data_IF_509952030578
#
_entry.id   IF_509952030578
#
_cell.length_a   1.000
_cell.length_b   1.000
_cell.length_c   1.000
_cell.angle_alpha   90.00
_cell.angle_beta   90.00
_cell.angle_gamma   90.00
#
_symmetry.space_group_name_H-M   'P 1'
#
loop_
_entity.id
_entity.type
_entity.pdbx_description
1 polymer ?
#
# COMPACT_ATOMS: atom_id res chain seq x y z
N UNK A 1 46.15 -4.97 -12.03
CA UNK A 1 44.20 -5.20 -10.87
C UNK A 1 43.86 -3.83 -10.62
N UNK A 2 42.40 -3.25 -10.03
CA UNK A 2 42.16 -2.47 -9.35
C UNK A 2 41.07 -2.78 -8.66
N UNK A 3 40.95 -4.31 -8.40
CA UNK A 3 40.10 -4.64 -7.04
C UNK A 3 40.95 -4.52 -5.58
N UNK A 4 41.67 -3.64 -5.61
CA UNK A 4 42.15 -3.10 -4.10
C UNK A 4 40.91 -3.57 -2.72
N UNK A 5 41.34 -4.84 -2.03
CA UNK A 5 42.43 -4.87 -1.40
C UNK A 5 43.11 -6.78 -2.11
N UNK A 6 42.41 -6.93 -3.07
CA UNK A 6 42.32 -8.44 -3.36
C UNK A 6 43.42 -8.76 -3.99
N UNK A 7 44.27 -7.87 -5.23
CA UNK A 7 45.80 -7.80 -5.84
C UNK A 7 45.44 -9.02 -6.79
N UNK A 8 44.55 -9.16 -7.05
CA UNK A 8 44.43 -10.19 -7.99
C UNK A 8 44.64 -10.06 -9.77
N UNK A 9 46.29 -10.06 -9.42
CA UNK A 9 47.30 -10.00 -10.82
C UNK A 9 46.92 -10.62 -11.82
N UNK A 10 46.55 -10.31 -13.30
CA UNK A 10 46.81 -10.78 -14.26
C UNK A 10 47.91 -11.61 -14.90
N UNK A 11 48.20 -12.69 -15.46
CA UNK A 11 49.00 -13.10 -16.13
C UNK A 11 49.55 -13.01 -17.47
N UNK A 12 49.72 -12.20 -18.15
CA UNK A 12 49.72 -12.88 -19.78
C UNK A 12 49.95 -13.73 -20.50
N UNK A 13 50.01 -14.34 -21.34
CA UNK A 13 50.49 -15.56 -22.51
C UNK A 13 50.06 -15.49 -23.66
N UNK A 14 50.61 -16.25 -24.59
CA UNK A 14 50.62 -15.82 -26.34
C UNK A 14 51.05 -14.43 -26.33
N UNK A 15 51.35 -13.56 -25.74
CA UNK A 15 51.55 -12.06 -26.19
C UNK A 15 50.19 -11.37 -26.58
N UNK A 16 49.53 -11.14 -26.31
CA UNK A 16 48.20 -10.30 -26.48
C UNK A 16 48.59 -8.88 -26.72
N UNK A 17 48.26 -7.96 -27.53
CA UNK A 17 48.37 -6.67 -27.70
C UNK A 17 48.04 -6.02 -26.78
N UNK A 18 48.59 -5.09 -25.85
CA UNK A 18 47.86 -3.88 -25.05
C UNK A 18 48.09 -2.49 -25.92
N UNK A 19 46.86 -2.17 -26.19
CA UNK A 19 46.69 -0.67 -26.89
C UNK A 19 46.13 0.07 -25.73
N UNK A 20 47.68 0.55 -25.44
CA UNK A 20 47.11 1.95 -24.54
C UNK A 20 45.58 2.97 -24.60
N UNK A 21 45.52 3.19 -26.18
CA UNK A 21 44.76 3.99 -26.79
C UNK A 21 43.45 3.51 -27.40
N UNK A 22 42.98 2.20 -27.32
CA UNK A 22 42.20 1.55 -27.52
C UNK A 22 41.29 1.37 -26.53
N UNK A 23 40.11 0.06 -26.25
CA UNK A 23 38.84 0.06 -25.66
C UNK A 23 37.52 0.95 -26.03
N UNK A 24 37.14 0.54 -24.95
CA UNK A 24 35.32 1.32 -25.37
C UNK A 24 35.53 2.29 -25.33
N UNK A 25 36.05 2.83 -24.23
CA UNK A 25 36.64 3.92 -23.52
C UNK A 25 37.87 4.80 -24.00
N UNK A 26 38.40 4.15 -24.66
CA UNK A 26 39.97 4.83 -25.47
C UNK A 26 40.96 5.02 -24.14
N UNK A 27 41.60 4.36 -23.39
CA UNK A 27 42.02 4.27 -22.04
C UNK A 27 42.61 3.42 -21.67
N UNK A 28 42.66 2.17 -22.70
CA UNK A 28 43.78 1.11 -22.57
C UNK A 28 42.63 -0.21 -22.96
N UNK A 29 43.16 -1.38 -23.75
CA UNK A 29 42.87 -2.32 -23.93
C UNK A 29 43.41 -3.68 -25.11
N UNK A 30 43.26 -4.88 -23.97
CA UNK A 30 44.05 -6.29 -24.47
C UNK A 30 43.34 -6.62 -26.12
N UNK A 31 44.25 -6.70 -26.81
CA UNK A 31 43.88 -6.88 -28.25
C UNK A 31 44.27 -8.65 -28.21
N UNK A 32 43.88 -9.48 -28.85
CA UNK A 32 43.88 -11.23 -28.87
C UNK A 32 43.92 -11.56 -30.11
N UNK A 33 44.90 -12.18 -30.73
CA UNK A 33 44.76 -13.04 -32.36
C UNK A 33 43.93 -14.51 -32.90
N UNK A 34 43.22 -14.77 -31.53
CA UNK A 34 42.46 -15.88 -32.03
C UNK A 34 43.13 -17.41 -32.00
N UNK A 35 44.88 -17.55 -31.78
CA UNK A 35 45.38 -18.40 -31.66
C UNK A 35 45.71 -18.94 -30.35
N UNK A 36 46.23 -18.22 -29.49
CA UNK A 36 47.13 -18.55 -27.83
C UNK A 36 46.68 -17.22 -26.79
N UNK A 37 46.42 -16.16 -27.12
CA UNK A 37 46.59 -14.89 -26.29
C UNK A 37 45.36 -15.17 -24.76
N UNK A 38 45.96 -15.21 -24.06
CA UNK A 38 45.27 -15.25 -22.81
C UNK A 38 45.85 -14.70 -21.50
N UNK A 39 44.95 -14.20 -20.88
CA UNK A 39 45.26 -13.56 -19.42
C UNK A 39 44.59 -14.55 -18.04
N UNK A 40 45.54 -15.01 -17.75
CA UNK A 40 45.09 -15.70 -16.41
C UNK A 40 45.22 -15.49 -14.89
N UNK A 41 44.36 -15.33 -13.92
CA UNK A 41 44.10 -14.97 -12.62
C UNK A 41 43.74 -16.10 -11.44
N UNK A 42 44.17 -15.85 -10.38
CA UNK A 42 43.36 -16.68 -9.85
C UNK A 42 42.77 -15.61 -8.60
N UNK A 43 41.41 -15.64 -8.06
CA UNK A 43 40.72 -14.68 -7.07
C UNK A 43 41.07 -14.84 -5.90
N UNK A 44 41.54 -14.14 -4.80
CA UNK A 44 42.03 -14.22 -3.45
C UNK A 44 40.78 -13.72 -2.93
N UNK A 45 40.43 -14.59 -1.35
CA UNK A 45 39.53 -13.80 -0.83
C UNK A 45 38.17 -14.24 -0.69
N UNK A 46 37.54 -15.78 -1.47
CA UNK A 46 35.89 -15.86 -1.38
C UNK A 46 35.76 -17.01 -1.29
N UNK A 47 34.95 -17.92 0.07
CA UNK A 47 34.19 -18.92 0.29
C UNK A 47 33.26 -18.66 -0.61
N UNK A 48 32.40 -20.11 -0.93
CA UNK A 48 31.60 -20.26 -2.54
C UNK A 48 30.50 -19.46 -2.49
N UNK A 49 30.46 -18.72 -3.75
CA UNK A 49 29.47 -17.79 -4.07
C UNK A 49 28.48 -18.11 -3.99
N UNK A 50 27.01 -17.82 -3.71
CA UNK A 50 25.87 -17.59 -4.16
C UNK A 50 25.27 -16.72 -4.78
N UNK A 51 25.76 -15.70 -5.16
CA UNK A 51 25.66 -14.71 -6.55
C UNK A 51 26.78 -14.51 -7.05
N UNK A 52 26.80 -13.63 -8.28
CA UNK A 52 28.15 -13.40 -9.05
C UNK A 52 27.43 -12.39 -10.34
N UNK A 53 28.23 -11.25 -10.89
CA UNK A 53 28.05 -10.88 -11.86
C UNK A 53 29.26 -10.86 -12.67
N UNK A 54 29.29 -11.47 -14.02
CA UNK A 54 30.54 -11.03 -14.59
C UNK A 54 30.39 -9.79 -15.82
N UNK A 55 31.50 -8.96 -16.19
CA UNK A 55 31.07 -8.10 -17.41
C UNK A 55 31.77 -7.91 -17.79
N UNK A 56 31.91 -7.67 -19.19
CA UNK A 56 32.85 -7.20 -20.30
C UNK A 56 32.53 -6.53 -21.40
N UNK A 57 33.41 -6.00 -22.09
CA UNK A 57 33.48 -5.45 -23.02
C UNK A 57 34.36 -6.07 -24.23
N UNK A 58 33.43 -6.05 -25.24
CA UNK A 58 34.37 -6.90 -26.28
C UNK A 58 33.83 -6.36 -28.11
N UNK A 59 35.05 -6.16 -28.34
CA UNK A 59 34.46 -5.86 -30.13
C UNK A 59 35.31 -7.22 -30.87
N UNK A 60 34.89 -8.43 -31.67
CA UNK A 60 35.15 -9.06 -32.54
C UNK A 60 35.78 -8.55 -33.65
N UNK A 61 37.43 -9.09 -34.04
CA UNK A 61 37.77 -8.43 -35.35
C UNK A 61 37.35 -9.45 -36.44
N UNK A 62 37.26 -11.08 -36.22
CA UNK A 62 36.50 -11.93 -36.65
C UNK A 62 35.82 -12.84 -36.11
N UNK A 63 34.24 -13.44 -37.08
CA UNK A 63 33.53 -14.42 -36.63
C UNK A 63 33.72 -15.67 -37.22
N UNK A 64 35.13 -15.96 -37.27
CA UNK A 64 35.23 -17.90 -37.72
C UNK A 64 35.26 -18.92 -36.51
N UNK A 65 35.53 -18.38 -35.35
CA UNK A 65 35.31 -19.29 -34.49
C UNK A 65 34.63 -18.98 -33.20
N UNK A 66 34.53 -20.18 -32.80
CA UNK A 66 33.90 -19.85 -30.97
C UNK A 66 35.18 -18.95 -30.35
N UNK A 67 34.74 -17.65 -29.45
CA UNK A 67 35.35 -16.98 -28.90
C UNK A 67 35.04 -16.61 -27.24
N UNK A 68 35.96 -17.25 -26.20
CA UNK A 68 35.39 -17.30 -25.19
C UNK A 68 36.34 -15.53 -24.40
N UNK A 69 35.60 -14.96 -24.21
CA UNK A 69 35.89 -13.62 -23.43
C UNK A 69 36.36 -13.87 -21.87
N UNK A 70 35.60 -14.01 -21.11
CA UNK A 70 35.86 -14.20 -19.95
C UNK A 70 35.66 -15.63 -19.14
N UNK A 71 36.37 -16.92 -18.68
CA UNK A 71 35.72 -18.03 -18.39
C UNK A 71 36.33 -17.69 -16.93
N UNK A 72 35.14 -18.68 -16.27
CA UNK A 72 35.78 -18.36 -14.34
C UNK A 72 35.06 -20.14 -13.99
N UNK A 73 36.14 -20.60 -13.69
CA UNK A 73 35.91 -22.03 -13.09
C UNK A 73 37.19 -23.29 -12.74
N UNK A 74 36.29 -24.63 -13.12
CA UNK A 74 37.54 -25.51 -13.39
C UNK A 74 36.72 -26.53 -14.35
N UNK A 75 37.27 -27.15 -15.23
CA UNK A 75 36.82 -28.06 -16.40
C UNK A 75 35.75 -28.62 -16.25
N UNK A 76 35.01 -29.14 -14.69
CA UNK A 76 33.98 -29.72 -14.90
C UNK A 76 32.83 -28.74 -13.57
N UNK A 77 33.10 -27.44 -13.44
CA UNK A 77 32.35 -27.26 -12.81
C UNK A 77 32.88 -24.96 -13.32
N UNK A 78 32.66 -25.24 -14.71
CA UNK A 78 32.65 -23.26 -15.12
C UNK A 78 31.61 -22.97 -15.92
N UNK A 79 32.00 -21.38 -15.82
CA UNK A 79 30.79 -20.21 -16.52
C UNK A 79 32.09 -19.40 -17.41
N UNK A 80 31.23 -19.47 -18.53
CA UNK A 80 32.30 -18.91 -19.69
C UNK A 80 30.66 -17.70 -20.24
N UNK A 81 31.48 -16.50 -20.68
CA UNK A 81 30.71 -15.86 -21.52
C UNK A 81 31.51 -15.90 -22.93
N UNK A 82 30.53 -16.07 -23.84
CA UNK A 82 31.50 -16.48 -25.27
C UNK A 82 30.57 -15.92 -26.16
N UNK A 83 31.53 -15.78 -27.38
CA UNK A 83 30.58 -15.95 -29.07
C UNK A 83 30.63 -17.61 -29.67
N UNK A 84 29.23 -17.47 -30.07
CA UNK A 84 29.17 -19.22 -30.51
C UNK A 84 29.16 -18.47 -32.26
N UNK A 85 29.86 -19.10 -33.38
CA UNK A 85 30.27 -18.97 -34.28
C UNK A 85 28.81 -19.14 -35.45
N UNK A 86 28.35 -20.71 -34.99
CA UNK A 86 27.69 -22.26 -35.85
C UNK A 86 26.22 -20.92 -35.59
N UNK A 87 25.79 -20.23 -34.29
CA UNK A 87 24.58 -19.07 -34.54
C UNK A 87 24.74 -17.56 -34.60
N UNK A 88 26.26 -17.53 -34.77
CA UNK A 88 26.46 -15.93 -34.29
C UNK A 88 26.30 -15.26 -33.18
N UNK A 89 26.15 -15.94 -31.93
CA UNK A 89 25.54 -15.45 -30.94
C UNK A 89 26.33 -14.75 -29.52
N UNK A 90 25.58 -14.40 -28.77
CA UNK A 90 26.46 -14.18 -27.71
C UNK A 90 25.77 -15.23 -26.36
N UNK A 91 26.36 -15.57 -25.84
CA UNK A 91 26.29 -16.69 -24.82
C UNK A 91 26.57 -16.82 -23.20
N UNK A 92 25.79 -16.99 -22.32
CA UNK A 92 26.77 -17.42 -21.34
C UNK A 92 26.15 -19.13 -20.69
N UNK A 93 27.61 -19.71 -20.76
CA UNK A 93 27.74 -21.13 -20.32
C UNK A 93 27.63 -21.52 -19.25
N UNK A 94 27.38 -22.09 -18.74
CA UNK A 94 27.24 -23.25 -17.15
C UNK A 94 27.95 -24.45 -17.06
N UNK A 95 28.64 -25.13 -16.50
CA UNK A 95 28.57 -26.26 -15.97
C UNK A 95 28.99 -27.06 -14.66
N UNK A 96 28.14 -27.81 -14.69
CA UNK A 96 28.13 -28.75 -13.24
C UNK A 96 28.35 -29.56 -13.62
N UNK A 97 29.14 -30.79 -12.99
CA UNK A 97 29.29 -31.92 -13.64
C UNK A 97 29.23 -32.42 -15.02
N UNK A 98 28.64 -33.52 -15.19
CA UNK A 98 28.23 -33.60 -17.02
C UNK A 98 26.89 -32.69 -17.35
N UNK A 99 26.68 -31.87 -16.67
CA UNK A 99 25.54 -31.02 -16.66
C UNK A 99 26.04 -30.29 -17.72
N UNK A 100 25.43 -29.35 -18.89
CA UNK A 100 26.08 -28.57 -19.50
C UNK A 100 24.80 -27.45 -20.24
N UNK A 101 24.86 -25.92 -19.56
CA UNK A 101 23.60 -25.08 -20.17
C UNK A 101 24.24 -24.11 -20.62
N UNK A 102 23.92 -23.78 -21.49
CA UNK A 102 24.17 -22.07 -22.60
C UNK A 102 22.59 -21.31 -22.53
N UNK A 103 22.74 -19.64 -22.21
CA UNK A 103 22.13 -18.77 -22.37
C UNK A 103 22.15 -18.19 -23.43
N UNK A 104 21.35 -18.14 -24.36
CA UNK A 104 22.00 -17.46 -25.57
C UNK A 104 20.93 -15.68 -25.27
N UNK A 105 21.88 -14.89 -25.93
CA UNK A 105 21.58 -13.18 -25.93
C UNK A 105 20.06 -13.03 -27.22
N UNK A 106 20.24 -14.00 -28.13
CA UNK A 106 19.35 -13.35 -29.02
C UNK A 106 19.90 -12.21 -29.92
N UNK A 107 21.16 -12.04 -29.68
CA UNK A 107 21.76 -11.12 -30.21
C UNK A 107 22.61 -11.84 -31.78
N UNK A 108 22.60 -10.91 -32.60
CA UNK A 108 23.62 -11.28 -33.83
C UNK A 108 24.27 -10.63 -33.79
N UNK A 109 25.77 -11.25 -33.45
CA UNK A 109 27.24 -10.11 -33.45
C UNK A 109 27.39 -9.97 -34.99
N UNK A 110 28.18 -8.37 -34.89
CA UNK A 110 28.72 -8.15 -36.30
C UNK A 110 30.32 -7.84 -35.90
N UNK A 111 30.93 -8.25 -36.61
CA UNK A 111 32.59 -8.05 -36.68
C UNK A 111 32.79 -6.29 -36.73
N UNK A 112 33.68 -5.60 -35.47
CA UNK A 112 34.22 -4.78 -35.69
C UNK A 112 33.11 -3.62 -34.45
N UNK A 113 31.79 -4.06 -34.15
CA UNK A 113 31.74 -3.59 -33.00
C UNK A 113 31.25 -3.79 -32.26
N UNK A 114 31.01 -3.00 -30.78
CA UNK A 114 31.55 -3.46 -29.27
C UNK A 114 30.07 -3.73 -28.63
N UNK A 115 30.04 -4.84 -27.69
CA UNK A 115 29.39 -5.08 -27.32
C UNK A 115 29.46 -5.19 -25.37
N UNK A 116 28.47 -4.43 -24.83
CA UNK A 116 29.22 -4.59 -23.48
C UNK A 116 28.11 -5.90 -22.89
N UNK A 117 28.55 -7.09 -22.38
CA UNK A 117 28.02 -8.08 -21.98
C UNK A 117 27.89 -8.51 -20.45
N UNK A 118 26.82 -8.40 -19.86
CA UNK A 118 26.79 -9.06 -18.19
C UNK A 118 26.28 -9.89 -18.32
N UNK A 119 26.67 -11.17 -17.48
CA UNK A 119 25.82 -12.33 -17.01
C UNK A 119 25.62 -12.17 -15.07
N UNK A 120 24.62 -12.00 -15.46
CA UNK A 120 24.21 -12.07 -13.34
C UNK A 120 23.61 -13.35 -13.35
N UNK A 121 24.11 -14.33 -11.55
CA UNK A 121 23.36 -14.64 -11.40
C UNK A 121 22.65 -14.00 -10.51
N UNK A 122 21.58 -14.23 -9.51
CA UNK A 122 21.00 -13.63 -8.69
C UNK A 122 20.82 -14.82 -7.45
N UNK A 123 21.23 -16.37 -7.64
CA UNK A 123 21.33 -17.43 -6.69
C UNK A 123 19.77 -18.27 -6.81
N UNK A 124 19.19 -17.96 -7.50
CA UNK A 124 17.93 -18.91 -8.65
C UNK A 124 17.58 -18.79 -10.19
N UNK A 125 18.57 -17.76 -10.39
CA UNK A 125 18.38 -17.31 -11.99
C UNK A 125 19.64 -16.64 -12.63
N UNK A 126 19.69 -17.12 -13.96
CA UNK A 126 20.65 -16.65 -14.83
C UNK A 126 19.97 -15.79 -15.47
N UNK A 127 20.38 -14.21 -15.33
CA UNK A 127 20.19 -13.07 -16.31
C UNK A 127 21.47 -12.85 -17.29
N UNK A 128 21.37 -12.99 -18.66
CA UNK A 128 22.05 -12.31 -19.38
C UNK A 128 21.47 -10.72 -20.36
N UNK A 129 22.34 -10.14 -19.99
CA UNK A 129 22.19 -8.71 -20.62
C UNK A 129 23.10 -8.22 -21.68
N UNK A 130 22.50 -7.44 -22.71
CA UNK A 130 23.73 -7.24 -23.90
C UNK A 130 23.65 -5.67 -24.28
N UNK A 131 24.46 -4.77 -24.00
CA UNK A 131 24.35 -3.43 -23.56
C UNK A 131 23.56 -2.70 -23.42
N UNK A 132 23.75 -3.14 -21.43
CA UNK A 132 22.49 -2.70 -21.05
C UNK A 132 21.60 -3.05 -20.66
N UNK A 133 20.88 -3.76 -21.60
CA UNK A 133 19.73 -4.50 -21.57
C UNK A 133 19.61 -6.20 -21.58
N UNK A 134 18.35 -6.39 -20.64
CA UNK A 134 18.45 -7.80 -20.54
C UNK A 134 17.48 -8.25 -21.62
N UNK A 135 18.26 -9.72 -21.69
CA UNK A 135 17.99 -10.20 -23.24
C UNK A 135 17.40 -11.61 -22.97
N UNK A 136 17.63 -12.28 -22.10
CA UNK A 136 17.28 -13.50 -21.31
C UNK A 136 17.37 -13.83 -20.06
N UNK A 137 16.80 -14.52 -19.80
CA UNK A 137 16.96 -15.38 -18.22
C UNK A 137 16.40 -16.82 -18.15
N UNK A 138 16.96 -17.67 -17.47
CA UNK A 138 16.47 -19.03 -16.74
C UNK A 138 16.51 -19.39 -15.14
N UNK A 139 15.71 -19.95 -15.06
CA UNK A 139 16.07 -19.96 -13.78
C UNK A 139 17.19 -21.35 -13.31
N UNK A 140 17.95 -21.50 -12.77
CA UNK A 140 18.80 -22.01 -12.49
C UNK A 140 19.61 -22.18 -11.10
N UNK A 141 20.22 -23.38 -10.45
CA UNK A 141 20.84 -23.40 -9.40
C UNK A 141 22.26 -23.47 -9.40
N UNK A 142 23.08 -22.79 -9.46
CA UNK A 142 24.63 -23.16 -9.67
C UNK A 142 25.25 -23.04 -8.42
N UNK A 143 26.09 -23.75 -7.82
CA UNK A 143 27.36 -23.01 -6.89
C UNK A 143 28.62 -23.12 -7.28
N UNK A 144 29.03 -21.88 -6.76
CA UNK A 144 30.52 -21.62 -7.45
C UNK A 144 31.41 -21.76 -6.28
N UNK A 145 32.47 -23.19 -6.83
CA UNK A 145 33.48 -23.03 -5.88
C UNK A 145 34.95 -22.70 -5.90
N UNK A 146 34.80 -22.16 -6.83
CA UNK A 146 36.62 -22.31 -7.66
C UNK A 146 36.86 -20.61 -7.85
N UNK A 147 38.34 -20.33 -7.89
CA UNK A 147 38.53 -19.30 -8.26
C UNK A 147 39.37 -18.46 -9.76
N UNK A 148 39.55 -19.94 -10.11
CA UNK A 148 40.51 -19.22 -11.57
C UNK A 148 39.45 -18.34 -12.13
N UNK A 149 40.05 -17.83 -13.31
CA UNK A 149 40.00 -16.78 -14.20
C UNK A 149 40.66 -16.90 -14.81
N UNK A 150 40.42 -16.92 -16.61
CA UNK A 150 40.94 -17.09 -17.62
C UNK A 150 40.16 -15.90 -19.17
N UNK A 151 41.10 -15.05 -19.36
CA UNK A 151 40.52 -14.24 -19.93
C UNK A 151 40.91 -14.64 -21.91
N UNK A 152 39.94 -14.43 -22.47
CA UNK A 152 40.31 -14.57 -24.09
C UNK A 152 40.13 -16.20 -24.31
N UNK A 153 40.30 -17.20 -23.73
CA UNK A 153 40.42 -18.76 -23.95
C UNK A 153 39.19 -19.62 -23.02
N UNK A 154 39.54 -20.60 -23.35
CA UNK A 154 37.95 -21.42 -22.25
C UNK A 154 38.83 -21.22 -20.61
N UNK A 155 38.59 -22.16 -20.09
CA UNK A 155 38.81 -22.56 -18.71
C UNK A 155 40.08 -23.14 -18.83
N UNK A 156 40.32 -23.80 -19.39
CA UNK A 156 41.35 -24.90 -19.31
C UNK A 156 42.47 -23.72 -20.01
N UNK A 157 42.38 -23.11 -20.34
CA UNK A 157 43.21 -22.01 -21.63
C UNK A 157 43.74 -22.29 -22.80
N UNK A 158 43.15 -23.28 -23.30
CA UNK A 158 43.96 -24.40 -24.12
C UNK A 158 43.09 -24.31 -25.45
N UNK A 159 42.09 -23.78 -25.69
CA UNK A 159 40.91 -23.63 -26.85
C UNK A 159 39.91 -22.46 -26.98
N UNK A 160 39.24 -22.23 -28.20
CA UNK A 160 38.14 -20.73 -27.78
C UNK A 160 38.62 -19.76 -27.90
N UNK A 161 40.01 -19.40 -28.14
CA UNK A 161 40.99 -18.49 -28.29
C UNK A 161 39.88 -17.02 -29.03
N UNK A 162 39.84 -16.13 -28.19
CA UNK A 162 39.11 -15.00 -28.05
C UNK A 162 39.96 -14.21 -30.01
N UNK A 163 39.37 -13.89 -30.73
CA UNK A 163 39.78 -12.96 -31.80
C UNK A 163 39.00 -11.51 -31.69
N UNK A 164 39.90 -10.75 -31.20
CA UNK A 164 39.18 -9.24 -31.36
C UNK A 164 39.76 -8.73 -29.79
N UNK A 165 39.23 -7.63 -29.20
CA UNK A 165 39.67 -6.59 -28.46
C UNK A 165 38.55 -6.83 -27.34
N UNK A 166 39.34 -7.14 -25.61
CA UNK A 166 38.39 -7.13 -24.89
C UNK A 166 39.14 -6.04 -23.99
N UNK A 167 38.13 -5.38 -23.18
CA UNK A 167 38.12 -4.18 -22.74
C UNK A 167 37.09 -3.96 -20.58
N UNK A 168 37.57 -3.72 -20.42
CA UNK A 168 36.63 -3.42 -18.99
C UNK A 168 36.20 -4.42 -18.29
N UNK A 169 37.08 -5.40 -18.22
CA UNK A 169 36.46 -6.81 -17.24
C UNK A 169 36.57 -6.62 -15.99
N UNK A 170 34.88 -7.05 -15.25
CA UNK A 170 34.73 -6.89 -14.26
C UNK A 170 34.02 -8.32 -13.44
N UNK A 171 34.39 -8.82 -12.01
CA UNK A 171 33.56 -9.69 -11.52
C UNK A 171 33.09 -9.09 -10.16
N UNK A 172 31.90 -9.22 -10.09
CA UNK A 172 31.37 -9.02 -8.54
C UNK A 172 30.70 -10.14 -8.25
N UNK A 173 31.10 -10.03 -6.40
CA UNK A 173 30.61 -10.92 -5.62
C UNK A 173 29.47 -10.84 -5.14
N UNK A 174 28.82 -9.97 -5.93
CA UNK A 174 27.03 -9.93 -5.47
C UNK A 174 26.35 -9.83 -7.28
N UNK A 175 24.78 -10.45 -7.21
CA UNK A 175 24.03 -9.76 -8.16
C UNK A 175 24.24 -8.10 -8.47
N UNK A 176 24.31 -7.50 -9.65
CA UNK A 176 23.78 -6.12 -9.30
C UNK A 176 22.27 -5.94 -10.51
N UNK A 177 21.78 -5.00 -9.89
CA UNK A 177 20.69 -4.50 -10.46
C UNK A 177 20.42 -4.47 -11.82
N UNK A 178 19.69 -4.07 -12.56
CA UNK A 178 19.55 -3.51 -14.11
C UNK A 178 19.91 -2.00 -13.76
N UNK A 179 20.20 -1.25 -13.50
CA UNK A 179 20.33 0.30 -13.54
C UNK A 179 21.77 0.19 -12.96
N UNK A 180 22.40 -0.76 -12.27
CA UNK A 180 24.05 -0.44 -12.27
C UNK A 180 24.46 -0.98 -13.69
N UNK A 181 23.77 -2.16 -14.44
CA UNK A 181 24.10 -2.96 -15.20
C UNK A 181 24.36 -1.34 -16.56
N UNK A 182 23.00 -0.59 -16.62
CA UNK A 182 23.03 0.15 -17.27
C UNK A 182 23.46 1.28 -17.19
N UNK A 183 24.35 1.85 -15.78
CA UNK A 183 25.37 2.53 -15.71
C UNK A 183 26.79 1.90 -16.22
N UNK A 184 27.18 1.05 -15.88
CA UNK A 184 28.42 0.53 -16.59
C UNK A 184 28.42 0.28 -18.08
N UNK A 185 27.03 0.03 -18.86
CA UNK A 185 27.22 0.14 -20.30
C UNK A 185 27.28 1.38 -20.78
N UNK A 186 27.11 2.68 -20.52
CA UNK A 186 27.27 4.08 -20.11
C UNK A 186 28.37 4.71 -19.80
N UNK A 187 29.17 3.41 -19.36
CA UNK A 187 30.77 4.15 -18.68
C UNK A 187 30.90 4.56 -17.66
N UNK A 188 29.73 4.83 -16.80
CA UNK A 188 29.29 6.13 -15.91
C UNK A 188 29.46 5.60 -14.37
N UNK A 189 30.83 5.07 -14.20
CA UNK A 189 31.19 4.13 -13.46
C UNK A 189 31.40 5.37 -12.09
N UNK A 190 31.50 6.42 -11.94
CA UNK A 190 31.75 7.26 -11.29
C UNK A 190 30.20 8.30 -10.61
N UNK A 191 29.05 7.33 -11.01
CA UNK A 191 27.55 7.75 -10.96
C UNK A 191 27.25 6.16 -9.78
N UNK A 192 25.96 6.44 -8.98
CA UNK A 192 25.47 5.64 -8.26
C UNK A 192 24.54 5.92 -8.40
N UNK A 193 23.16 4.34 -8.67
CA UNK A 193 22.27 4.98 -8.77
C UNK A 193 20.85 4.81 -7.41
N UNK A 194 20.25 5.79 -6.85
CA UNK A 194 19.79 5.34 -5.48
C UNK A 194 19.33 4.15 -4.85
N UNK A 195 19.13 2.84 -5.65
CA UNK A 195 18.49 1.39 -5.69
C UNK A 195 20.54 0.97 -4.80
N UNK A 196 21.30 2.02 -4.66
CA UNK A 196 22.46 0.83 -4.31
C UNK A 196 22.51 1.37 -3.01
N UNK A 197 21.24 2.01 -2.78
CA UNK A 197 21.51 3.05 -1.04
C UNK A 197 20.46 2.63 -0.25
N UNK A 198 20.75 3.17 1.17
CA UNK A 198 19.76 2.73 1.77
C UNK A 198 19.43 3.38 3.35
N UNK A 199 18.18 3.82 3.29
CA UNK A 199 18.25 4.97 4.71
C UNK A 199 19.21 4.52 5.79
N UNK A 200 19.74 5.81 6.31
CA UNK A 200 20.95 5.49 7.77
C UNK A 200 21.97 4.79 6.81
N UNK A 201 22.48 4.76 5.43
CA UNK A 201 23.38 4.43 5.36
C UNK A 201 24.66 5.12 5.57
N UNK A 202 26.04 4.70 6.38
CA UNK A 202 27.02 5.50 6.05
C UNK A 202 27.94 4.93 4.98
N UNK A 203 28.60 6.02 4.03
CA UNK A 203 29.46 5.95 3.00
C UNK A 203 30.45 6.89 3.12
N UNK A 204 31.65 6.51 3.05
CA UNK A 204 32.84 7.42 2.92
C UNK A 204 33.90 6.97 1.52
N UNK A 205 34.06 7.99 0.94
CA UNK A 205 35.33 7.75 0.02
C UNK A 205 36.68 7.65 0.39
N UNK A 206 37.60 6.94 -0.11
CA UNK A 206 38.72 6.42 0.45
C UNK A 206 39.76 6.22 -0.90
N UNK A 207 40.99 7.06 -0.63
CA UNK A 207 41.74 7.04 -2.26
C UNK A 207 43.06 6.25 -1.33
N UNK A 208 43.59 5.39 -2.38
CA UNK A 208 44.88 5.57 -2.02
C UNK A 208 45.89 5.90 -3.45
N UNK A 209 46.68 6.58 -3.22
CA UNK A 209 47.58 7.37 -3.82
C UNK A 209 48.39 6.05 -4.41
N UNK A 210 48.63 5.95 -5.52
CA UNK A 210 49.73 5.16 -6.41
C UNK A 210 50.54 6.30 -7.67
N UNK A 211 51.62 5.81 -7.40
CA UNK A 211 53.04 6.55 -7.73
C UNK A 211 53.34 5.60 -9.22
N UNK A 212 52.78 4.56 -9.91
CA UNK A 212 52.90 3.94 -10.74
C UNK A 212 54.13 2.65 -10.07
N UNK A 213 54.16 2.91 -9.10
CA UNK A 213 55.63 1.59 -8.21
C UNK A 213 54.83 0.85 -7.04
N UNK A 214 54.08 1.66 -6.87
CA UNK A 214 53.81 1.19 -5.38
C UNK A 214 51.97 2.10 -4.54
N UNK A 215 51.67 1.78 -4.09
CA UNK A 215 50.15 2.00 -3.16
C UNK A 215 51.05 3.23 -2.38
N UNK A 216 50.58 4.02 -1.54
CA UNK A 216 50.52 4.75 -0.51
C UNK A 216 49.94 4.27 1.01
N UNK A 217 49.58 5.23 1.63
CA UNK A 217 48.27 5.29 2.59
C UNK A 217 46.76 5.56 2.21
N UNK A 218 46.16 4.82 2.52
CA UNK A 218 44.79 4.67 2.42
C UNK A 218 44.26 5.56 3.21
N UNK A 219 43.56 6.57 2.79
CA UNK A 219 42.66 8.10 3.82
C UNK A 219 41.40 8.12 2.68
N UNK A 220 40.33 8.13 4.17
CA UNK A 220 39.09 8.32 3.52
C UNK A 220 38.38 9.44 4.28
N UNK A 221 37.25 9.80 3.49
CA UNK A 221 36.60 11.29 4.14
C UNK A 221 35.60 10.82 5.22
N UNK A 222 34.83 11.70 5.71
CA UNK A 222 34.23 11.55 6.61
C UNK A 222 33.13 10.80 5.96
N UNK A 223 32.31 9.91 7.33
CA UNK A 223 31.19 9.62 6.89
C UNK A 223 29.86 11.07 5.95
N UNK A 224 29.17 10.44 5.14
CA UNK A 224 27.88 10.81 4.23
C UNK A 224 26.59 9.77 4.87
N UNK A 225 26.08 10.18 5.44
CA UNK A 225 24.96 9.30 6.05
C UNK A 225 23.44 9.68 4.91
N UNK A 226 23.21 8.18 4.58
CA UNK A 226 21.87 8.47 3.33
C UNK A 226 20.56 9.22 4.40
N UNK A 227 19.66 10.33 4.06
CA UNK A 227 18.55 10.66 5.10
C UNK A 227 17.49 10.08 4.62
N UNK A 228 16.41 9.73 5.38
CA UNK A 228 14.99 9.68 5.34
C UNK A 228 14.84 10.69 4.48
N UNK A 229 13.91 9.75 3.43
CA UNK A 229 12.86 11.12 2.62
C UNK A 229 11.45 11.36 2.93
N UNK A 230 10.98 12.58 2.69
CA UNK A 230 9.39 12.70 3.44
C UNK A 230 8.87 12.24 2.40
N UNK A 231 7.91 11.51 3.11
CA UNK A 231 6.36 11.19 1.60
C UNK A 231 5.63 12.28 1.28
N UNK A 232 5.62 11.85 -0.19
CA UNK A 232 4.50 12.91 -1.12
C UNK A 232 3.28 13.11 0.15
N UNK A 233 3.23 14.09 -0.38
CA UNK A 233 1.94 15.09 0.68
C UNK A 233 0.25 14.26 -0.31
N UNK A 234 -0.56 14.04 0.93
CA UNK A 234 -1.78 13.58 0.49
C UNK A 234 -2.65 14.78 -0.59
N UNK A 235 -3.01 14.44 -1.32
CA UNK A 235 -4.22 15.88 -2.17
C UNK A 235 -5.70 14.66 -1.65
N UNK A 236 -6.14 15.83 -1.34
CA UNK A 236 -7.79 15.25 -0.87
C UNK A 236 -8.91 15.55 -2.08
N UNK A 237 -9.60 14.68 -1.96
CA UNK A 237 -10.71 14.41 -3.10
C UNK A 237 -12.02 14.63 -2.36
N UNK A 238 -12.46 13.56 -1.31
CA UNK A 238 -14.08 14.02 -0.61
C UNK A 238 -13.62 13.49 0.73
N UNK A 239 -14.65 14.26 1.68
CA UNK A 239 -15.67 15.56 1.14
C UNK A 239 -14.88 16.73 1.29
N UNK A 240 -14.85 17.24 0.06
CA UNK A 240 -14.15 18.46 -0.43
C UNK A 240 -14.64 19.61 0.22
N UNK A 241 -15.66 20.01 -0.18
CA UNK A 241 -16.23 21.40 0.63
C UNK A 241 -17.61 21.75 1.22
N UNK A 242 -17.88 23.00 1.56
CA UNK A 242 -19.15 23.00 2.05
C UNK A 242 -20.63 22.31 1.21
N UNK A 243 -20.30 22.44 -0.27
CA UNK A 243 -21.37 21.59 -1.00
C UNK A 243 -21.84 20.38 -0.81
N UNK A 244 -20.71 19.16 -0.02
CA UNK A 244 -20.93 17.84 0.83
C UNK A 244 -21.80 18.02 1.62
N UNK A 245 -23.42 18.57 1.26
CA UNK A 245 -24.17 18.14 2.33
C UNK A 245 -24.44 16.75 2.83
N UNK A 246 -24.08 16.74 4.18
CA UNK A 246 -24.16 15.05 4.62
C UNK A 246 -25.29 14.96 5.51
N UNK A 247 -26.40 13.63 5.97
CA UNK A 247 -26.80 13.26 6.80
C UNK A 247 -26.31 12.16 7.63
N UNK A 248 -25.03 12.08 7.31
CA UNK A 248 -24.90 10.29 7.90
C UNK A 248 -23.86 11.01 8.35
N UNK A 249 -23.55 10.49 9.59
CA UNK A 249 -22.15 10.85 10.71
C UNK A 249 -21.18 9.86 10.65
N UNK A 250 -21.31 8.40 9.97
CA UNK A 250 -19.82 8.22 9.50
C UNK A 250 -19.66 8.68 8.11
N UNK A 251 -18.39 9.26 7.68
CA UNK A 251 -18.20 10.11 6.81
C UNK A 251 -16.95 9.31 6.30
N UNK A 252 -17.04 9.01 4.32
CA UNK A 252 -15.88 8.58 4.08
C UNK A 252 -15.25 9.90 3.08
N UNK A 253 -13.62 9.99 3.75
CA UNK A 253 -12.42 10.74 3.06
C UNK A 253 -11.89 9.93 2.01
N UNK A 254 -11.43 10.51 1.32
CA UNK A 254 -10.63 10.29 0.34
C UNK A 254 -9.97 10.96 -0.57
N UNK A 255 -8.69 10.61 -0.44
CA UNK A 255 -7.28 11.04 -1.09
C UNK A 255 -6.20 10.44 -2.20
N UNK A 256 -5.78 10.68 -2.62
CA UNK A 256 -4.54 10.93 -3.72
C UNK A 256 -3.18 9.86 -2.64
N UNK A 257 -3.05 8.62 -2.77
CA UNK A 257 -2.45 7.60 -2.02
C UNK A 257 -0.77 8.57 -1.98
N UNK A 258 -0.34 8.79 -0.91
CA UNK A 258 1.39 8.83 -0.96
C UNK A 258 2.12 7.78 -1.39
N UNK A 259 3.30 8.90 -1.98
CA UNK A 259 4.60 7.88 -2.09
C UNK A 259 5.66 8.28 -1.35
N UNK A 260 6.12 6.88 -0.95
CA UNK A 260 7.86 7.41 -0.36
C UNK A 260 8.91 6.72 -1.28
N UNK A 261 10.28 7.47 -1.55
CA UNK A 261 10.78 7.56 -2.40
C UNK A 261 12.01 6.11 -1.59
N UNK A 262 12.11 6.16 -0.88
CA UNK A 262 13.05 4.87 0.02
C UNK A 262 11.78 3.77 0.38
N UNK A 263 10.50 4.07 -0.10
CA UNK A 263 9.53 2.75 -0.12
C UNK A 263 9.12 2.59 1.30
N UNK A 264 9.28 3.19 2.22
CA UNK A 264 8.64 2.88 3.84
C UNK A 264 7.23 2.86 3.51
N UNK A 265 6.85 1.94 4.46
CA UNK A 265 5.25 2.18 4.21
C UNK A 265 4.46 3.10 5.15
N UNK A 266 3.04 3.94 4.70
CA UNK A 266 2.60 4.83 4.83
C UNK A 266 1.47 4.51 5.21
N UNK A 267 1.68 5.30 6.81
CA UNK A 267 0.41 5.30 7.78
C UNK A 267 -0.10 6.93 7.37
N UNK A 268 -1.52 7.18 7.32
CA UNK A 268 -1.93 8.51 7.23
C UNK A 268 -2.51 9.26 8.72
N UNK A 269 -2.74 9.75 8.92
CA UNK A 269 -3.59 11.20 9.99
C UNK A 269 -4.72 11.55 9.08
N UNK A 270 -5.89 11.48 10.20
CA UNK A 270 -7.02 12.01 9.04
C UNK A 270 -7.31 13.06 10.62
N UNK A 271 -7.27 14.36 10.66
CA UNK A 271 -7.67 15.24 11.54
C UNK A 271 -8.53 15.98 11.17
N UNK A 272 -9.80 15.92 12.14
CA UNK A 272 -11.20 16.32 11.85
C UNK A 272 -11.42 17.65 13.23
N UNK A 273 -11.75 18.59 12.53
CA UNK A 273 -12.07 19.52 13.88
C UNK A 273 -13.05 20.26 13.82
N UNK A 274 -14.20 20.22 14.76
CA UNK A 274 -15.39 21.17 14.64
C UNK A 274 -15.02 22.75 15.99
N UNK A 275 -16.04 23.77 15.69
CA UNK A 275 -16.23 24.45 16.42
C UNK A 275 -17.08 24.01 17.13
N UNK A 276 -18.15 23.23 17.50
CA UNK A 276 -19.29 22.82 18.21
C UNK A 276 -19.05 21.27 19.19
N UNK A 277 -17.96 20.63 18.57
CA UNK A 277 -17.75 19.33 18.95
C UNK A 277 -15.97 19.23 19.01
N UNK A 278 -15.81 18.18 19.84
CA UNK A 278 -14.09 17.95 20.23
C UNK A 278 -13.91 17.35 18.71
N UNK A 279 -12.23 17.94 18.21
CA UNK A 279 -11.32 17.28 17.73
C UNK A 279 -10.90 15.95 17.58
N UNK A 280 -10.93 15.30 16.65
CA UNK A 280 -10.57 14.25 16.66
C UNK A 280 -9.59 14.11 15.15
N UNK A 281 -8.72 12.91 15.55
CA UNK A 281 -7.44 12.63 14.95
C UNK A 281 -7.50 11.28 14.92
N UNK A 282 -7.66 10.32 13.43
CA UNK A 282 -8.55 8.99 13.16
C UNK A 282 -6.48 8.60 12.17
N UNK A 283 -5.86 7.36 12.82
CA UNK A 283 -5.16 6.72 11.41
C UNK A 283 -5.61 5.70 10.61
N UNK A 284 -5.10 5.39 9.58
CA UNK A 284 -5.39 4.33 8.71
C UNK A 284 -4.24 4.23 7.65
N UNK A 285 -4.33 2.66 7.14
CA UNK A 285 -3.40 2.68 6.32
C UNK A 285 -4.16 2.73 4.86
N UNK A 286 -5.24 2.76 4.53
CA UNK A 286 -6.11 2.43 3.60
C UNK A 286 -6.83 3.86 3.30
N UNK A 287 -7.27 3.83 1.66
CA UNK A 287 -8.06 4.94 1.20
C UNK A 287 -9.11 4.27 0.26
N UNK A 288 -10.37 4.68 0.45
CA UNK A 288 -10.99 5.41 1.37
C UNK A 288 -10.84 5.05 2.73
N UNK A 289 -11.53 5.71 3.41
CA UNK A 289 -11.01 5.71 5.11
C UNK A 289 -12.66 6.12 5.56
N UNK A 290 -12.98 5.08 6.16
CA UNK A 290 -14.46 5.50 6.83
C UNK A 290 -14.50 6.11 8.33
N UNK A 291 -14.85 7.06 8.51
CA UNK A 291 -14.63 7.63 9.94
C UNK A 291 -15.54 6.56 10.82
N UNK A 292 -15.20 6.45 12.42
CA UNK A 292 -16.68 6.30 13.19
C UNK A 292 -17.59 7.69 13.41
N UNK A 293 -19.03 7.55 14.13
CA UNK A 293 -19.87 8.25 14.33
C UNK A 293 -18.96 9.79 14.45
N UNK A 294 -19.08 10.71 13.92
CA UNK A 294 -18.24 11.91 13.99
C UNK A 294 -18.99 13.20 15.49
N UNK A 295 -20.10 12.65 16.08
CA UNK A 295 -20.29 12.98 17.13
C UNK A 295 -21.85 11.84 18.01
N UNK A 296 -21.36 11.80 19.50
CA UNK A 296 -22.54 11.15 19.84
C UNK A 296 -23.74 11.65 20.18
N UNK A 297 -23.65 12.93 20.61
CA UNK A 297 -24.67 13.41 21.23
C UNK A 297 -25.38 14.13 20.18
N UNK A 298 -24.88 15.39 19.44
CA UNK A 298 -25.82 15.56 18.07
C UNK A 298 -25.24 16.30 17.03
N UNK A 299 -25.74 16.46 16.17
CA UNK A 299 -24.94 17.10 14.35
C UNK A 299 -24.01 18.78 15.44
N UNK A 300 -22.91 18.29 14.88
CA UNK A 300 -22.01 19.50 15.73
C UNK A 300 -22.25 20.74 13.83
N UNK A 301 -23.04 20.30 13.08
CA UNK A 301 -23.17 21.40 11.65
C UNK A 301 -21.97 21.10 11.13
N UNK A 302 -20.84 22.19 11.44
CA UNK A 302 -19.75 22.42 10.42
C UNK A 302 -18.29 21.39 10.69
N UNK A 303 -17.70 21.12 9.73
CA UNK A 303 -16.61 19.97 10.15
C UNK A 303 -14.95 20.63 9.38
N UNK A 304 -14.42 20.94 9.72
CA UNK A 304 -12.74 21.21 8.89
C UNK A 304 -12.22 19.71 8.80
N UNK A 305 -11.77 19.77 7.77
CA UNK A 305 -10.43 17.94 8.03
C UNK A 305 -9.19 18.55 6.83
N UNK A 306 -8.41 17.74 7.50
CA UNK A 306 -6.66 17.70 7.01
C UNK A 306 -6.33 16.20 6.72
N UNK A 307 -5.48 15.30 6.24
CA UNK A 307 -4.95 14.49 6.05
C UNK A 307 -3.16 14.51 5.75
N UNK A 308 -2.58 14.21 6.61
CA UNK A 308 -0.84 13.91 6.56
C UNK A 308 -0.77 12.34 6.38
N UNK A 309 0.34 11.91 5.26
CA UNK A 309 1.34 11.08 5.48
C UNK A 309 2.32 10.39 6.54
N UNK A 310 2.81 9.50 7.13
CA UNK A 310 3.75 9.16 7.84
C UNK A 310 4.52 7.65 7.38
N UNK A 311 5.43 8.00 7.04
CA UNK A 311 6.36 6.72 6.74
C UNK A 311 7.26 6.31 7.98
N UNK A 312 6.84 6.52 8.89
CA UNK A 312 7.13 5.80 10.41
C UNK A 312 8.49 6.57 11.07
N UNK A 313 9.05 7.43 10.51
CA UNK A 313 9.84 8.34 10.80
C UNK A 313 9.67 10.00 10.61
N UNK A 314 9.07 10.21 9.54
CA UNK A 314 8.35 11.71 9.22
C UNK A 314 6.99 12.01 8.89
N UNK A 315 6.18 13.53 8.81
CA UNK A 315 5.27 13.52 8.49
C UNK A 315 5.18 14.27 6.86
N UNK A 316 4.51 13.85 6.23
CA UNK A 316 4.58 14.75 4.87
C UNK A 316 4.21 16.12 5.36
N UNK A 317 3.75 17.22 4.55
CA UNK A 317 3.11 18.59 4.85
C UNK A 317 1.64 17.80 5.05
N UNK A 318 0.70 18.46 5.92
CA UNK A 318 -0.64 19.22 5.35
C UNK A 318 -1.51 18.62 4.51
N UNK A 319 -2.32 18.28 4.16
CA UNK A 319 -2.75 18.46 2.76
C UNK A 319 -3.85 19.52 3.11
N UNK A 320 -4.48 20.32 1.91
CA UNK A 320 -5.06 21.39 2.35
C UNK A 320 -6.59 21.29 3.03
N UNK A 321 -6.67 22.21 3.51
CA UNK A 321 -7.41 22.71 4.64
C UNK A 321 -9.68 22.46 4.05
N UNK A 322 -10.03 21.41 3.94
CA UNK A 322 -11.20 21.90 3.50
C UNK A 322 -12.31 21.11 4.26
N UNK A 323 -13.64 21.64 4.15
CA UNK A 323 -14.73 21.58 4.73
C UNK A 323 -15.88 21.07 4.04
N UNK A 324 -16.96 20.28 5.56
CA UNK A 324 -17.65 19.43 5.09
C UNK A 324 -19.11 19.65 6.35
N UNK A 325 -20.61 19.82 5.78
CA UNK A 325 -21.46 19.93 6.72
C UNK A 325 -22.25 18.77 7.10
N UNK A 326 -22.79 18.41 8.45
CA UNK A 326 -23.38 17.61 8.46
C UNK A 326 -25.17 18.34 8.88
N UNK A 327 -25.97 18.14 8.30
CA UNK A 327 -27.27 18.93 8.66
C UNK A 327 -27.88 17.58 9.46
N UNK A 328 -29.14 18.41 10.40
CA UNK A 328 -29.73 17.59 10.97
C UNK A 328 -30.90 17.08 10.29
N UNK A 329 -31.18 15.82 10.32
CA UNK A 329 -32.47 15.11 9.47
C UNK A 329 -32.99 14.39 10.57
N UNK A 330 -34.21 14.84 10.63
CA UNK A 330 -35.00 13.80 11.51
C UNK A 330 -36.09 13.39 10.81
N UNK A 331 -36.09 11.89 11.13
CA UNK A 331 -36.58 10.57 10.44
C UNK A 331 -37.24 9.90 11.55
N UNK A 332 -38.53 9.73 11.39
CA UNK A 332 -39.08 8.71 12.52
C UNK A 332 -39.93 7.48 11.71
N UNK A 333 -39.77 6.42 12.25
CA UNK A 333 -40.93 5.27 11.81
C UNK A 333 -41.59 4.46 12.80
N UNK A 334 -42.78 4.13 12.52
CA UNK A 334 -43.82 3.33 13.23
C UNK A 334 -43.64 1.97 12.96
N UNK A 335 -42.79 1.08 13.74
CA UNK A 335 -42.50 -0.56 13.59
C UNK A 335 -43.56 -1.02 13.72
N UNK A 336 -44.67 -0.59 15.31
CA UNK A 336 -45.82 -1.13 15.30
C UNK A 336 -46.47 0.01 15.34
N UNK A 337 -47.62 0.04 14.70
CA UNK A 337 -48.72 1.14 14.59
C UNK A 337 -50.15 0.90 14.70
N UNK A 338 -50.41 0.07 15.54
CA UNK A 338 -51.83 -0.63 15.62
C UNK A 338 -52.25 -1.16 16.88
N UNK A 339 -52.91 -0.86 18.09
CA UNK A 339 -53.34 -1.96 18.82
C UNK A 339 -54.43 -2.29 18.67
N UNK A 340 -55.46 -3.99 18.82
CA UNK A 340 -56.58 -4.35 18.94
C UNK A 340 -56.74 -4.63 20.34
N UNK A 341 -57.76 -4.02 20.60
CA UNK A 341 -57.84 -4.27 22.44
C UNK A 341 -59.15 -5.57 22.31
N UNK A 342 -59.30 -6.00 21.27
CA UNK A 342 -60.65 -7.01 21.40
C UNK A 342 -62.01 -6.38 21.90
N UNK A 343 -62.87 -7.17 22.67
CA UNK A 343 -64.01 -7.29 22.83
C UNK A 343 -63.92 -7.04 24.79
N UNK A 344 -64.58 -5.41 24.64
CA UNK A 344 -64.37 -4.94 26.07
C UNK A 344 -66.19 -4.62 26.61
N UNK A 345 -66.60 -5.24 27.28
CA UNK A 345 -67.63 -4.94 28.42
C UNK A 345 -67.71 -3.47 28.34
N UNK A 346 -68.72 -2.76 28.22
CA UNK A 346 -69.11 -1.61 29.18
C UNK A 346 -68.62 -1.79 30.66
N UNK A 347 -67.53 -0.27 31.30
CA UNK A 347 -66.67 -0.42 32.24
C UNK A 347 -65.73 -1.31 32.24
N UNK A 348 -65.55 -2.19 31.68
CA UNK A 348 -64.20 -2.91 31.39
C UNK A 348 -62.77 -2.22 30.69
N UNK A 349 -61.57 -2.36 31.42
CA UNK A 349 -60.41 -1.30 30.40
C UNK A 349 -59.74 -2.77 30.04
N UNK A 350 -58.49 -2.23 29.49
CA UNK A 350 -57.41 -2.94 29.23
C UNK A 350 -56.53 -1.81 28.50
N UNK A 351 -55.20 -2.61 29.24
CA UNK A 351 -54.07 -1.11 28.36
C UNK A 351 -52.59 -2.49 27.66
N UNK A 352 -52.08 -1.74 27.04
CA UNK A 352 -50.67 -2.62 26.21
C UNK A 352 -49.15 -2.33 27.09
N UNK A 353 -49.49 -2.42 28.40
CA UNK A 353 -48.70 -2.27 29.53
C UNK A 353 -48.07 -3.93 29.24
N UNK A 354 -48.68 -4.90 29.04
CA UNK A 354 -48.41 -6.27 29.57
C UNK A 354 -47.87 -7.03 27.60
N UNK A 355 -47.60 -5.82 26.52
CA UNK A 355 -48.23 -5.88 25.52
C UNK A 355 -49.22 -7.13 24.63
N UNK A 356 -50.40 -7.11 25.17
CA UNK A 356 -51.36 -7.58 24.70
C UNK A 356 -52.57 -6.92 24.81
N UNK A 357 -53.17 -5.91 24.11
CA UNK A 357 -52.77 -5.90 23.01
C UNK A 357 -51.15 -5.46 22.42
N UNK A 358 -50.40 -5.10 21.08
CA UNK A 358 -48.91 -4.69 21.26
C UNK A 358 -48.93 -3.48 21.25
N UNK A 359 -48.08 -2.29 21.82
CA UNK A 359 -48.00 -0.50 22.06
C UNK A 359 -47.58 -0.59 20.81
N UNK A 360 -47.49 0.59 20.43
CA UNK A 360 -47.05 1.46 19.38
C UNK A 360 -45.48 1.54 19.57
N UNK A 361 -44.70 1.02 18.49
CA UNK A 361 -43.04 1.41 18.45
C UNK A 361 -42.67 2.61 17.69
N UNK A 362 -42.21 3.70 18.30
CA UNK A 362 -41.30 4.55 17.51
C UNK A 362 -40.10 3.96 17.27
N UNK A 363 -39.31 4.34 16.14
CA UNK A 363 -38.02 3.80 15.64
C UNK A 363 -37.40 5.64 15.61
N UNK A 364 -36.81 6.39 15.33
CA UNK A 364 -35.60 7.49 15.18
C UNK A 364 -34.76 6.55 13.99
N UNK A 365 -34.67 6.87 12.53
CA UNK A 365 -33.50 6.85 11.77
C UNK A 365 -32.71 7.98 11.34
N UNK A 366 -33.30 9.12 12.13
CA UNK A 366 -32.61 10.24 11.93
C UNK A 366 -31.03 10.30 12.48
N UNK A 367 -30.37 11.78 12.08
CA UNK A 367 -29.02 11.64 12.90
C UNK A 367 -29.10 12.77 14.08
N UNK A 368 -30.07 13.05 14.54
CA UNK A 368 -30.29 14.22 15.62
C UNK A 368 -31.45 13.47 16.85
N UNK A 369 -31.12 14.25 17.68
CA UNK A 369 -31.98 13.67 19.06
C UNK A 369 -33.60 14.01 18.88
N UNK A 370 -34.78 13.35 18.87
CA UNK A 370 -35.99 13.92 18.62
C UNK A 370 -36.91 13.89 19.95
N UNK A 371 -37.91 14.77 20.06
CA UNK A 371 -38.82 14.83 20.45
C UNK A 371 -40.27 14.25 19.91
N UNK A 372 -41.31 13.48 20.29
CA UNK A 372 -42.29 12.61 20.06
C UNK A 372 -43.44 13.21 20.10
N UNK A 373 -44.33 14.21 19.40
CA UNK A 373 -45.61 14.37 20.27
C UNK A 373 -46.79 13.35 19.59
N UNK A 374 -47.94 12.93 20.34
CA UNK A 374 -48.99 12.35 20.34
C UNK A 374 -50.32 13.18 20.28
N UNK A 375 -51.30 13.34 19.06
CA UNK A 375 -52.56 13.65 19.04
C UNK A 375 -53.73 12.75 18.36
N UNK A 376 -54.67 12.75 19.23
CA UNK A 376 -55.77 12.04 18.46
C UNK A 376 -56.11 12.84 17.52
N UNK A 377 -56.80 12.66 16.63
CA UNK A 377 -57.68 12.80 15.10
C UNK A 377 -59.28 12.80 15.52
N UNK A 378 -59.60 11.49 15.93
CA UNK A 378 -60.94 11.12 16.26
C UNK A 378 -61.31 10.56 17.84
N UNK A 379 -62.43 10.66 18.06
CA UNK A 379 -62.97 10.32 19.27
C UNK A 379 -62.91 8.72 19.01
N UNK A 380 -62.45 8.10 20.51
CA UNK A 380 -62.74 6.68 20.11
C UNK A 380 -64.22 6.16 20.74
N UNK A 381 -64.59 6.84 21.47
CA UNK A 381 -65.79 6.90 22.23
C UNK A 381 -67.12 7.36 21.63
N UNK A 382 -68.29 7.17 21.26
CA UNK A 382 -69.35 8.08 20.96
C UNK A 382 -69.91 8.92 21.69
N UNK A 383 -69.76 8.15 23.38
CA UNK A 383 -70.15 9.08 24.41
C UNK A 383 -69.19 9.93 25.10
N UNK A 384 -68.04 9.64 24.79
CA UNK A 384 -66.71 10.25 25.32
C UNK A 384 -65.65 11.24 24.49
N UNK A 385 -66.00 12.52 24.10
CA UNK A 385 -64.59 12.90 23.45
C UNK A 385 -63.38 12.52 23.92
N UNK A 386 -62.10 12.91 22.97
CA UNK A 386 -60.34 13.19 23.15
C UNK A 386 -60.55 14.04 24.63
N UNK A 387 -59.34 13.51 25.18
CA UNK A 387 -59.69 14.56 26.78
C UNK A 387 -60.17 13.92 27.69
N UNK A 388 -60.74 12.60 27.52
CA UNK A 388 -61.30 12.14 28.54
C UNK A 388 -60.56 10.79 29.01
N UNK A 389 -60.73 10.48 30.48
CA UNK A 389 -59.97 9.27 31.16
C UNK A 389 -60.36 7.89 30.56
N UNK A 390 -61.00 7.56 29.86
CA UNK A 390 -61.61 6.21 28.86
C UNK A 390 -60.56 5.80 27.88
N UNK A 391 -59.80 6.97 27.71
CA UNK A 391 -58.76 6.59 26.48
C UNK A 391 -57.62 7.57 26.47
N UNK A 392 -56.65 6.47 26.73
CA UNK A 392 -55.00 7.48 27.60
C UNK A 392 -53.94 6.83 27.28
N UNK A 393 -52.55 7.50 26.69
CA UNK A 393 -51.46 7.44 26.44
C UNK A 393 -50.44 7.46 28.00
N UNK A 394 -49.47 6.78 27.38
CA UNK A 394 -48.24 7.49 28.30
C UNK A 394 -47.11 6.34 27.30
N UNK A 395 -45.51 7.17 27.40
CA UNK A 395 -44.14 6.72 26.90
C UNK A 395 -43.64 5.44 27.80
N UNK A 396 -42.84 4.74 27.26
CA UNK A 396 -42.13 3.69 27.86
C UNK A 396 -41.07 3.83 27.17
N UNK A 397 -39.85 3.11 27.56
CA UNK A 397 -38.94 2.31 26.72
C UNK A 397 -39.23 0.89 26.35
N UNK A 398 -38.94 0.77 25.26
CA UNK A 398 -38.79 -0.43 24.45
C UNK A 398 -37.50 -1.66 25.36
N UNK A 399 -37.23 -2.65 25.11
CA UNK A 399 -35.99 -3.03 25.76
C UNK A 399 -34.60 -2.44 25.86
N UNK A 400 -34.64 -1.38 24.99
CA UNK A 400 -33.32 -0.35 25.04
C UNK A 400 -33.35 0.28 25.75
N UNK A 401 -32.94 0.01 27.03
CA UNK A 401 -32.14 1.34 28.41
C UNK A 401 -32.12 2.48 28.13
N UNK A 402 -32.29 3.32 28.39
CA UNK A 402 -31.98 5.01 28.41
C UNK A 402 -32.38 5.20 26.81
N UNK A 403 -33.27 4.94 26.24
CA UNK A 403 -33.42 5.15 24.75
C UNK A 403 -34.28 6.98 24.76
N UNK A 404 -34.71 7.15 25.51
CA UNK A 404 -34.79 8.57 25.55
C UNK A 404 -35.04 9.55 27.32
N UNK A 405 -35.52 10.55 27.28
CA UNK A 405 -35.66 11.38 28.79
C UNK A 405 -36.55 10.82 29.41
N UNK A 406 -36.70 9.76 30.45
CA UNK A 406 -37.87 9.00 30.71
C UNK A 406 -38.26 10.16 31.52
N UNK A 407 -37.41 11.02 32.58
CA UNK A 407 -38.00 12.39 33.73
C UNK A 407 -39.11 13.21 33.10
N UNK A 408 -38.61 14.41 32.09
CA UNK A 408 -39.21 14.74 31.19
C UNK A 408 -40.37 14.39 30.08
N UNK A 409 -40.39 12.85 30.33
CA UNK A 409 -41.62 11.94 28.61
C UNK A 409 -42.97 11.95 29.31
N UNK A 410 -43.41 11.77 28.68
CA UNK A 410 -45.38 11.50 29.54
C UNK A 410 -45.22 10.20 29.70
N UNK A 411 -44.57 9.39 30.89
CA UNK A 411 -44.43 8.34 32.06
C UNK A 411 -45.57 7.57 32.39
N UNK A 412 -46.76 8.56 33.04
CA UNK A 412 -48.00 8.23 33.44
C UNK A 412 -49.19 8.50 32.86
N UNK A 413 -50.06 7.30 32.53
CA UNK A 413 -51.31 7.69 31.68
C UNK A 413 -51.84 8.98 31.97
N UNK A 414 -52.29 9.73 30.83
CA UNK A 414 -52.74 10.92 30.35
C UNK A 414 -53.88 10.74 29.35
N UNK A 415 -54.89 11.65 29.26
CA UNK A 415 -56.23 11.60 28.21
C UNK A 415 -55.29 11.87 26.89
N UNK A 416 -55.78 11.00 25.99
CA UNK A 416 -55.24 11.07 24.44
C UNK A 416 -55.98 12.95 23.84
N UNK A 417 -55.20 13.72 23.43
CA UNK A 417 -56.22 15.04 23.09
C UNK A 417 -56.26 15.61 21.69
N UNK A 418 -56.94 16.20 21.25
CA UNK A 418 -57.15 16.74 19.75
C UNK A 418 -55.75 17.32 19.22
N UNK A 419 -54.89 18.01 20.36
CA UNK A 419 -53.44 18.77 20.25
C UNK A 419 -52.88 17.75 20.67
N UNK A 420 -51.26 18.13 19.99
CA UNK A 420 -50.25 17.43 20.04
C UNK A 420 -49.39 18.23 21.35
N UNK A 421 -49.30 16.83 21.92
CA UNK A 421 -48.90 16.65 23.56
C UNK A 421 -47.34 16.08 23.67
N UNK A 422 -46.16 16.67 23.56
CA UNK A 422 -45.42 16.03 24.21
C UNK A 422 -44.84 14.20 24.88
N UNK A 423 -45.05 13.61 23.86
CA UNK A 423 -45.29 11.78 24.99
C UNK A 423 -43.82 11.73 24.82
N UNK A 424 -42.78 11.66 23.83
CA UNK A 424 -41.21 11.12 24.29
C UNK A 424 -40.38 12.45 24.09
N UNK A 425 -39.09 12.92 24.95
CA UNK A 425 -38.62 14.02 24.83
C UNK A 425 -37.05 13.43 24.60
N UNK A 426 -35.90 13.18 23.69
CA UNK A 426 -35.24 13.58 23.53
C UNK A 426 -34.84 12.33 23.15
N UNK A 427 -35.92 11.45 22.43
CA UNK A 427 -35.24 10.19 21.43
C UNK A 427 -34.01 10.32 20.73
N UNK A 428 -32.97 9.04 21.39
CA UNK A 428 -31.72 8.99 20.55
C UNK A 428 -31.90 8.29 19.09
N UNK A 429 -30.94 8.38 18.50
CA UNK A 429 -30.67 7.94 16.90
C UNK A 429 -29.55 6.80 16.98
N UNK A 430 -29.03 6.52 18.00
CA UNK A 430 -28.01 5.04 18.27
C UNK A 430 -28.70 4.18 17.74
N UNK A 431 -28.39 3.01 17.19
CA UNK A 431 -29.27 1.81 16.92
C UNK A 431 -29.48 0.82 18.17
N UNK A 432 -28.82 0.93 19.26
CA UNK A 432 -29.07 0.18 20.30
C UNK A 432 -29.63 0.88 21.23
N UNK A 433 -30.07 1.96 21.33
CA UNK A 433 -30.75 2.61 21.65
C UNK A 433 -32.22 3.41 20.83
N UNK A 434 -32.27 3.46 20.03
CA UNK A 434 -33.09 4.27 18.87
C UNK A 434 -34.62 4.28 19.05
N UNK A 435 -35.03 3.54 20.33
CA UNK A 435 -36.44 3.24 20.04
C UNK A 435 -37.43 3.39 21.64
N UNK A 436 -38.84 3.48 21.25
CA UNK A 436 -39.55 3.86 22.55
C UNK A 436 -40.83 3.53 22.04
N UNK A 437 -41.89 3.19 22.80
CA UNK A 437 -43.00 2.73 23.11
C UNK A 437 -44.42 3.71 23.60
N UNK A 438 -45.10 4.04 22.77
CA UNK A 438 -46.38 4.56 23.05
C UNK A 438 -47.43 3.60 23.72
N UNK A 439 -47.65 3.56 24.73
CA UNK A 439 -48.41 2.57 25.57
C UNK A 439 -49.69 2.77 26.17
N UNK A 440 -50.68 2.31 25.29
CA UNK A 440 -52.19 3.29 25.56
C UNK A 440 -53.34 2.32 26.61
N UNK A 441 -54.43 3.40 27.25
CA UNK A 441 -55.19 2.05 28.12
C UNK A 441 -56.48 3.48 27.77
N UNK A 442 -57.23 1.87 27.39
CA UNK A 442 -58.56 2.11 27.23
C UNK A 442 -59.51 1.36 28.06
N UNK A 443 -60.41 2.01 28.67
CA UNK A 443 -61.74 2.00 28.97
C UNK A 443 -62.79 2.44 28.54
N UNK A 444 -63.94 1.30 28.92
CA UNK A 444 -65.44 1.19 27.83
C UNK A 444 -66.34 2.43 28.71
N UNK A 445 -66.56 3.35 28.63
CA UNK A 445 -67.53 4.22 28.96
C UNK A 445 -68.86 3.62 29.39
N UNK A 446 -69.29 3.14 30.88
CA UNK A 446 -70.38 3.02 30.84
C UNK A 446 -71.85 2.88 30.26
N UNK A 447 -71.78 4.19 29.72
CA UNK A 447 -73.04 4.73 28.49
C UNK A 447 -73.12 3.97 26.87
N UNK A 448 -71.84 3.56 26.84
CA UNK A 448 -71.17 3.43 25.32
C UNK A 448 -71.87 2.41 24.84
N UNK A 449 -72.35 2.71 23.13
CA UNK A 449 -73.13 1.67 22.90
C UNK A 449 -72.15 0.74 22.43
N UNK A 450 -72.97 -0.59 21.58
CA UNK A 450 -72.19 -1.75 21.19
C UNK A 450 -71.98 -1.55 19.87
N UNK A 451 -70.75 -2.19 19.15
CA UNK A 451 -70.00 -1.81 18.22
C UNK A 451 -68.64 -1.59 17.70
N UNK A 452 -67.99 -1.89 16.84
CA UNK A 452 -66.48 -1.82 16.46
C UNK A 452 -66.60 0.44 16.81
N UNK A 453 -65.23 0.64 17.96
CA UNK A 453 -64.90 1.44 18.13
C UNK A 453 -63.21 1.71 17.50
N UNK A 454 -62.90 2.69 17.09
CA UNK A 454 -61.57 3.10 16.34
C UNK A 454 -61.26 4.44 16.39
N UNK A 455 -60.45 4.64 16.91
CA UNK A 455 -59.27 5.96 16.36
C UNK A 455 -58.22 6.42 15.95
N UNK A 456 -58.12 7.06 15.25
CA UNK A 456 -56.32 7.52 14.59
C UNK A 456 -55.92 8.34 15.52
N UNK A 457 -54.13 8.11 15.89
CA UNK A 457 -53.63 8.98 16.70
C UNK A 457 -52.29 9.04 15.67
N UNK A 458 -52.02 10.27 15.88
CA UNK A 458 -50.76 11.03 15.40
C UNK A 458 -49.90 11.09 15.78
N UNK A 459 -48.06 10.84 15.66
CA UNK A 459 -46.87 10.95 16.26
C UNK A 459 -46.65 11.34 15.26
N UNK A 460 -45.98 12.75 15.93
CA UNK A 460 -44.94 13.91 14.94
C UNK A 460 -43.64 13.72 15.60
N UNK A 461 -42.48 13.88 15.30
CA UNK A 461 -41.34 14.20 15.29
C UNK A 461 -40.78 15.48 15.17
N UNK A 462 -39.81 15.85 16.14
CA UNK A 462 -39.00 17.13 15.77
C UNK A 462 -38.05 17.09 16.69
N UNK A 463 -36.68 17.97 15.68
CA UNK A 463 -34.97 17.67 16.57
C UNK A 463 -35.93 18.89 18.31
N UNK A 464 -34.80 18.22 19.17
CA UNK A 464 -35.18 17.80 20.05
C UNK A 464 -34.77 19.76 21.23
#
# INVERSE_FOLDING_TARGET
>A
DYSTPYQNNGTTSGSPYWNKTGGYKGTGAYRFDGKNDKITTSLTGNPARTTITLSVWYKPALLADQDNFLSFGLNTKNISIFYKSVTNLLRWYTSVGASFDDLSSGITVVAGSWYHIVAVYNGTTKLLYVNGVLKNSIAESIIFTTNNVVIGADINGASYWANGTIDDVRIYNRSLSANEIKLLNLSKDNIMHSDETTKNQNWTACITPNDGNADGTRVCSNNITIRNSIPTTSVQIAPNTANDTLIYLNVTFNWTVSTDKDNDPITYYVNITSLYCANQEFTTSTVPFVSPELSTVDVCGYYNWSVRAYDGTSFSVNSGLFNFSIQPYVNITLTQNSSDFGFLNPGQSNDTTDENPPSFVVESNGNVLVNVTVRGLDDLWDTEALGSNSFMYKSNATEEANSFDTDNSQNTFRAVTGSATKAIKELKRVRSTNTARIQFNVTVPATESPGLKKSNVILEASQS
#
